data_IF_477836783835
#
_entry.id   IF_477836783835
#
_cell.length_a   1.000
_cell.length_b   1.000
_cell.length_c   1.000
_cell.angle_alpha   90.00
_cell.angle_beta   90.00
_cell.angle_gamma   90.00
#
_symmetry.space_group_name_H-M   'P 1'
#
loop_
_entity.id
_entity.type
_entity.pdbx_description
1 polymer ?
#
# COMPACT_ATOMS: atom_id res chain seq x y z
N UNK A 1 7.02 -10.39 -9.94
CA UNK A 1 5.82 -10.60 -10.58
C UNK A 1 6.79 -10.33 -12.26
N UNK A 2 7.05 -9.27 -12.90
CA UNK A 2 7.90 -8.85 -14.30
C UNK A 2 8.59 -10.07 -14.65
N UNK A 3 9.54 -10.74 -13.93
CA UNK A 3 10.27 -11.90 -14.49
C UNK A 3 9.42 -12.65 -15.26
N UNK A 4 8.19 -13.14 -14.42
CA UNK A 4 7.33 -14.11 -14.65
C UNK A 4 6.41 -13.84 -15.53
N UNK A 5 6.31 -12.37 -15.94
CA UNK A 5 5.57 -12.05 -16.99
C UNK A 5 6.05 -12.20 -18.51
N UNK A 6 7.75 -11.37 -18.57
CA UNK A 6 8.54 -11.55 -19.42
C UNK A 6 8.72 -12.99 -19.70
N UNK A 7 8.72 -14.07 -18.87
CA UNK A 7 8.61 -15.59 -18.88
C UNK A 7 7.86 -16.17 -19.97
N UNK A 8 6.49 -15.54 -19.51
CA UNK A 8 5.49 -16.09 -20.53
C UNK A 8 5.00 -15.62 -21.66
N UNK A 9 5.44 -13.79 -21.29
CA UNK A 9 4.40 -13.53 -22.71
C UNK A 9 5.53 -13.03 -23.34
N UNK A 10 6.85 -13.00 -23.41
CA UNK A 10 7.96 -12.42 -24.71
C UNK A 10 7.72 -13.05 -25.88
N UNK A 11 7.04 -14.25 -25.81
CA UNK A 11 7.32 -15.15 -27.25
C UNK A 11 5.53 -14.67 -27.54
N UNK A 12 4.76 -14.51 -26.95
CA UNK A 12 3.22 -14.75 -27.09
C UNK A 12 2.76 -13.36 -27.37
N UNK A 13 2.64 -12.52 -26.92
CA UNK A 13 2.86 -11.17 -26.87
C UNK A 13 3.37 -10.33 -27.77
N UNK A 14 3.24 -9.27 -28.74
CA UNK A 14 4.49 -8.64 -29.82
C UNK A 14 4.20 -7.30 -29.01
N UNK A 15 3.59 -7.02 -27.74
CA UNK A 15 3.12 -5.84 -26.93
C UNK A 15 4.68 -6.10 -25.92
N UNK A 16 5.30 -6.88 -25.80
CA UNK A 16 6.18 -7.27 -24.79
C UNK A 16 8.04 -7.95 -25.50
N UNK A 17 8.52 -7.09 -25.60
CA UNK A 17 9.62 -7.11 -26.83
C UNK A 17 10.97 -7.17 -26.01
N UNK A 18 10.66 -6.54 -24.77
CA UNK A 18 12.03 -6.69 -23.81
C UNK A 18 11.55 -6.69 -22.39
N UNK A 19 12.53 -6.70 -21.50
CA UNK A 19 12.15 -6.79 -19.82
C UNK A 19 11.31 -5.56 -19.46
N UNK A 20 11.76 -4.34 -19.89
CA UNK A 20 11.42 -2.83 -19.67
C UNK A 20 10.00 -3.08 -19.90
N UNK A 21 9.43 -3.49 -21.08
CA UNK A 21 7.85 -3.58 -20.99
C UNK A 21 7.18 -4.62 -20.12
N UNK A 22 7.59 -5.76 -19.80
CA UNK A 22 7.15 -7.03 -18.48
C UNK A 22 7.42 -5.74 -17.28
N UNK A 23 7.90 -5.52 -16.46
CA UNK A 23 8.34 -4.32 -15.67
C UNK A 23 7.58 -3.31 -15.92
N UNK A 24 7.12 -2.19 -17.17
CA UNK A 24 6.01 -1.39 -16.89
C UNK A 24 4.71 -2.09 -17.31
N UNK A 25 4.25 -2.92 -17.61
CA UNK A 25 3.02 -3.76 -17.38
C UNK A 25 2.62 -4.32 -15.61
N UNK A 26 3.39 -4.70 -15.44
CA UNK A 26 3.92 -5.12 -13.72
C UNK A 26 3.57 -3.65 -12.90
N UNK A 27 4.01 -3.02 -13.34
CA UNK A 27 4.25 -1.28 -12.58
C UNK A 27 2.83 -1.07 -12.62
N UNK A 28 2.30 -0.60 -13.85
CA UNK A 28 1.48 -0.12 -13.82
C UNK A 28 -0.03 -1.16 -13.41
N UNK A 29 -0.19 -2.23 -13.46
CA UNK A 29 -0.92 -3.07 -13.38
C UNK A 29 -1.04 -2.66 -11.37
N UNK A 30 0.03 -3.05 -10.81
CA UNK A 30 0.54 -3.30 -9.45
C UNK A 30 0.15 -1.94 -8.65
N UNK A 31 0.13 -0.95 -9.20
CA UNK A 31 0.01 0.73 -8.93
C UNK A 31 -1.61 0.64 -9.38
N UNK A 32 -2.30 -0.27 -9.97
CA UNK A 32 -3.45 -0.19 -10.30
C UNK A 32 -4.12 1.31 -11.63
N UNK A 33 -2.99 1.60 -11.74
CA UNK A 33 -3.18 2.63 -12.79
C UNK A 33 -3.83 2.49 -14.10
N UNK A 34 -3.13 0.82 -14.47
CA UNK A 34 -3.56 -0.15 -15.57
C UNK A 34 -4.00 0.76 -17.03
N UNK A 35 -3.01 1.87 -17.62
CA UNK A 35 -2.90 2.03 -18.52
C UNK A 35 -4.15 1.72 -19.82
N UNK A 36 -3.58 -0.10 -20.22
CA UNK A 36 -4.46 -1.01 -21.12
C UNK A 36 -3.42 -0.53 -22.04
N UNK A 37 -2.63 0.30 -22.38
CA UNK A 37 -1.47 0.22 -23.77
C UNK A 37 -1.23 -1.55 -23.84
N UNK A 38 -0.77 -1.76 -23.01
CA UNK A 38 -0.03 -3.80 -23.05
C UNK A 38 -0.44 -4.36 -21.87
N UNK A 39 -1.05 -5.45 -23.06
CA UNK A 39 -1.80 -6.70 -22.15
C UNK A 39 -1.28 -8.22 -22.03
N UNK A 40 -1.34 -8.42 -21.52
CA UNK A 40 -0.58 -10.02 -21.52
C UNK A 40 -2.11 -10.88 -22.41
N UNK A 41 -1.73 -11.57 -22.92
CA UNK A 41 -2.32 -12.44 -24.28
C UNK A 41 -2.58 -13.96 -23.67
N UNK A 42 -4.35 -14.17 -23.93
CA UNK A 42 -4.16 -15.79 -23.99
C UNK A 42 -5.03 -15.62 -22.17
N UNK A 43 -5.46 -17.07 -21.90
CA UNK A 43 -6.31 -17.72 -20.86
C UNK A 43 -5.34 -17.41 -19.41
N UNK A 44 -3.86 -18.17 -19.69
CA UNK A 44 -3.13 -17.76 -18.83
C UNK A 44 -2.23 -16.46 -18.36
N UNK A 45 -2.75 -15.51 -19.21
CA UNK A 45 -1.76 -14.06 -18.95
C UNK A 45 -2.72 -13.11 -18.64
N UNK A 46 -4.17 -13.50 -19.06
CA UNK A 46 -5.06 -13.06 -18.35
C UNK A 46 -5.03 -13.68 -16.74
N UNK A 47 -5.11 -14.72 -16.25
CA UNK A 47 -4.55 -14.90 -14.90
C UNK A 47 -3.98 -14.33 -14.06
N UNK A 48 -2.69 -14.62 -14.83
CA UNK A 48 -1.57 -13.68 -14.24
C UNK A 48 -1.66 -12.22 -13.98
N UNK A 49 -2.42 -11.28 -14.70
CA UNK A 49 -2.96 -9.97 -14.81
C UNK A 49 -3.77 -10.01 -13.41
N UNK A 50 -4.75 -11.10 -13.11
CA UNK A 50 -6.03 -10.77 -11.92
C UNK A 50 -4.81 -11.03 -11.01
N UNK A 51 -4.28 -12.27 -10.94
CA UNK A 51 -3.05 -12.03 -9.28
C UNK A 51 -2.43 -11.04 -8.97
N UNK A 52 -1.93 -9.94 -9.76
CA UNK A 52 -0.91 -8.86 -10.13
C UNK A 52 -1.81 -7.91 -9.40
N UNK A 53 -3.48 -7.92 -9.70
CA UNK A 53 -4.16 -6.76 -9.30
C UNK A 53 -4.63 -7.21 -7.87
N UNK A 54 -5.25 -8.33 -7.54
CA UNK A 54 -5.82 -8.57 -6.56
C UNK A 54 -4.20 -8.15 -5.30
N UNK A 55 -2.88 -8.22 -5.81
CA UNK A 55 -1.96 -7.79 -4.82
C UNK A 55 -1.87 -6.42 -5.15
N UNK A 56 -1.80 -5.67 -5.82
CA UNK A 56 -2.18 -4.51 -5.81
C UNK A 56 -2.92 -3.42 -5.40
N UNK A 57 -3.88 -3.62 -5.39
CA UNK A 57 -5.01 -3.29 -4.64
C UNK A 57 -5.05 -3.39 -2.76
N UNK A 58 -4.52 -4.45 -2.63
CA UNK A 58 -4.08 -4.93 -1.21
C UNK A 58 -3.28 -4.30 -1.38
N UNK A 59 -2.03 -3.89 -1.50
CA UNK A 59 -0.95 -3.44 -1.08
C UNK A 59 -1.13 -1.40 -1.42
N UNK A 60 -1.97 -1.38 -1.90
CA UNK A 60 -2.46 0.55 -2.13
C UNK A 60 -3.27 0.65 -1.03
N UNK A 61 -4.62 -0.10 -0.60
CA UNK A 61 -5.65 0.23 0.57
C UNK A 61 -4.85 0.01 1.53
N UNK A 62 -3.54 -1.15 2.12
CA UNK A 62 -2.42 -0.91 3.52
C UNK A 62 -2.39 0.54 3.13
N UNK A 63 -1.57 1.12 2.07
CA UNK A 63 -0.75 2.36 2.07
C UNK A 63 -1.65 3.30 2.28
N UNK A 64 -3.03 3.16 1.41
CA UNK A 64 -4.04 4.32 2.43
C UNK A 64 -3.91 4.20 3.18
N UNK A 65 -4.36 3.39 4.11
CA UNK A 65 -4.55 3.09 5.48
C UNK A 65 -3.76 3.91 6.08
N UNK A 66 -2.36 3.24 5.91
CA UNK A 66 -1.37 3.92 6.45
C UNK A 66 -0.81 5.83 6.36
N UNK A 67 -1.21 6.16 5.37
CA UNK A 67 -1.16 7.59 4.93
C UNK A 67 -2.38 8.09 5.68
N UNK A 68 -3.69 7.63 5.68
CA UNK A 68 -4.39 8.30 6.08
C UNK A 68 -4.91 8.17 7.83
N UNK A 69 -3.87 7.50 8.59
CA UNK A 69 -4.31 6.95 9.49
C UNK A 69 -3.94 8.12 10.77
N UNK A 70 -5.30 8.76 11.69
CA UNK A 70 -4.73 9.66 12.75
C UNK A 70 -3.40 9.59 13.37
N UNK A 71 -2.28 9.89 13.07
CA UNK A 71 -1.09 10.04 13.88
C UNK A 71 -1.13 10.60 15.39
N UNK A 72 -2.16 11.30 15.93
CA UNK A 72 -2.39 12.20 16.76
C UNK A 72 -3.48 12.06 17.49
N UNK A 73 -3.76 12.39 18.40
CA UNK A 73 -5.24 11.90 19.56
C UNK A 73 -5.13 13.48 20.15
N UNK A 74 -6.31 14.15 20.40
CA UNK A 74 -6.52 14.95 21.26
C UNK A 74 -7.12 14.93 22.48
N UNK A 75 -6.04 14.70 23.82
CA UNK A 75 -7.13 14.06 24.91
C UNK A 75 -5.90 15.44 25.93
N UNK A 76 -6.36 16.19 26.51
CA UNK A 76 -6.25 17.01 27.77
C UNK A 76 -5.03 16.78 28.71
N UNK A 77 -3.51 17.09 28.73
CA UNK A 77 -3.18 16.75 30.04
C UNK A 77 -3.74 17.58 31.21
N UNK A 78 -4.07 16.67 32.43
CA UNK A 78 -4.63 17.48 33.41
C UNK A 78 -3.17 18.26 33.98
N UNK A 79 -2.32 17.98 34.17
CA UNK A 79 -0.68 18.62 34.63
C UNK A 79 -0.57 19.84 33.69
N UNK A 80 -0.21 19.66 32.68
CA UNK A 80 0.71 20.46 31.93
C UNK A 80 -0.51 21.55 30.96
N UNK A 81 -1.76 21.14 30.28
CA UNK A 81 -2.54 21.48 29.59
C UNK A 81 -1.97 21.03 27.58
N UNK A 82 -1.26 20.01 27.71
CA UNK A 82 -0.76 19.95 26.41
C UNK A 82 -2.60 18.99 25.65
N UNK A 83 -2.52 19.57 24.77
CA UNK A 83 -3.64 18.73 24.28
C UNK A 83 -3.53 17.68 23.37
N UNK A 84 -2.52 18.19 22.32
CA UNK A 84 -2.34 16.82 21.30
C UNK A 84 -0.80 15.81 21.52
N UNK A 85 -1.40 14.75 22.14
CA UNK A 85 -0.35 13.50 22.40
C UNK A 85 -0.24 12.72 20.63
N UNK A 86 0.88 11.52 20.52
CA UNK A 86 0.56 10.57 20.22
C UNK A 86 -0.45 9.76 20.53
N UNK A 87 -1.00 9.03 19.42
CA UNK A 87 -2.28 7.95 19.77
C UNK A 87 -1.95 7.01 20.69
N UNK A 88 -0.66 6.62 20.75
CA UNK A 88 -0.27 5.68 21.71
C UNK A 88 0.45 5.94 23.27
N UNK A 89 0.67 7.02 22.91
CA UNK A 89 1.58 7.91 24.80
C UNK A 89 0.72 7.78 25.86
N UNK A 90 1.55 6.57 26.50
CA UNK A 90 1.66 6.26 27.79
C UNK A 90 1.47 7.53 28.91
N UNK A 91 2.60 8.59 28.50
CA UNK A 91 3.09 9.69 29.13
C UNK A 91 3.09 11.07 28.45
N UNK A 92 3.03 12.43 28.87
CA UNK A 92 2.89 13.49 28.44
C UNK A 92 4.30 13.74 27.69
N UNK A 93 4.43 14.21 26.57
CA UNK A 93 5.80 14.46 26.13
C UNK A 93 6.36 15.85 27.04
N UNK A 94 5.35 17.05 27.21
CA UNK A 94 5.89 18.01 27.70
C UNK A 94 5.99 17.78 29.77
N UNK A 95 5.64 16.97 29.80
CA UNK A 95 5.51 17.22 31.52
C UNK A 95 6.14 15.41 32.34
N UNK A 96 5.97 14.57 31.38
CA UNK A 96 6.00 13.38 31.80
C UNK A 96 5.16 12.40 32.63
N UNK A 97 4.08 13.18 32.81
CA UNK A 97 2.68 13.05 33.42
C UNK A 97 2.20 11.92 33.25
N UNK A 98 1.99 10.40 33.68
CA UNK A 98 0.73 9.39 33.28
C UNK A 98 -0.54 9.81 32.74
N UNK A 99 -0.99 9.29 31.11
CA UNK A 99 -2.00 10.13 30.41
C UNK A 99 -2.75 8.89 30.03
N UNK A 100 -3.81 8.59 30.45
CA UNK A 100 -4.84 7.54 30.12
C UNK A 100 -5.44 7.49 28.34
N UNK A 101 -4.89 7.44 27.63
CA UNK A 101 -5.85 7.57 25.99
C UNK A 101 -6.48 6.34 26.21
N UNK A 102 -8.13 6.23 25.89
CA UNK A 102 -8.90 4.99 25.18
C UNK A 102 -8.16 4.66 23.75
N UNK A 103 -7.79 3.81 23.87
CA UNK A 103 -6.99 2.99 22.40
C UNK A 103 -8.25 1.30 22.25
N UNK A 104 -8.31 1.55 21.24
CA UNK A 104 -9.57 -0.03 20.39
C UNK A 104 -8.01 -1.11 20.50
N UNK A 105 -7.05 -1.04 21.01
CA UNK A 105 -6.22 -1.94 20.74
C UNK A 105 -5.97 -2.36 19.20
N UNK A 106 -5.46 -1.82 18.33
CA UNK A 106 -5.35 -1.73 17.19
C UNK A 106 -3.70 -2.81 17.34
N UNK A 107 -3.31 -3.81 16.67
CA UNK A 107 -1.87 -4.05 16.77
C UNK A 107 -1.25 -3.62 15.39
#
# INVERSE_FOLDING_TARGET
MSGLVFATQHRTSPDIGNYADALYFTVTALTTTGFGDITLQGTWGRMISIAIMICGVTLFLRLAQVLFRPLKVREPCQTCGLVLHDADAVHCKHCGTNIHIETEGEI
#
